data_IF_244137095486
#
_entry.id   IF_244137095486
#
_cell.length_a   1.000
_cell.length_b   1.000
_cell.length_c   1.000
_cell.angle_alpha   90.00
_cell.angle_beta   90.00
_cell.angle_gamma   90.00
#
_symmetry.space_group_name_H-M   'P 1'
#
loop_
_entity.id
_entity.type
_entity.pdbx_description
1 polymer ?
#
# COMPACT_ATOMS: atom_id res chain seq x y z
N UNK A 1 -2.80 16.47 57.79
CA UNK A 1 -1.99 15.15 57.60
C UNK A 1 -2.69 15.36 56.01
N UNK A 2 -4.11 15.12 55.79
CA UNK A 2 -4.57 15.42 54.46
C UNK A 2 -3.83 15.60 53.43
N UNK A 3 -3.92 17.58 53.63
CA UNK A 3 -3.56 18.19 52.49
C UNK A 3 -1.84 18.03 52.23
N UNK A 4 -0.91 17.69 52.93
CA UNK A 4 0.33 16.79 52.53
C UNK A 4 0.15 16.01 51.39
N UNK A 5 -0.50 15.09 51.91
CA UNK A 5 -0.98 14.07 50.79
C UNK A 5 -1.50 14.20 49.66
N UNK A 6 -2.27 15.14 49.59
CA UNK A 6 -3.08 15.74 48.27
C UNK A 6 -2.46 16.52 47.63
N UNK A 7 -1.56 17.43 48.11
CA UNK A 7 -0.14 17.97 47.19
C UNK A 7 0.46 17.32 46.67
N UNK A 8 0.94 16.37 47.44
CA UNK A 8 1.95 14.80 47.19
C UNK A 8 1.47 14.07 45.56
N UNK A 9 0.05 13.86 46.08
CA UNK A 9 -0.53 13.15 44.88
C UNK A 9 -0.57 13.64 43.49
N UNK A 10 -0.87 15.29 43.35
CA UNK A 10 -1.22 16.42 42.38
C UNK A 10 0.17 16.50 41.89
N UNK A 11 1.26 16.86 42.71
CA UNK A 11 2.85 16.31 42.44
C UNK A 11 3.32 15.14 41.18
N UNK A 12 3.22 14.42 41.67
CA UNK A 12 2.92 12.63 41.09
C UNK A 12 2.12 12.95 39.83
N UNK A 13 1.37 13.38 40.07
CA UNK A 13 0.22 13.14 38.82
C UNK A 13 0.87 14.11 37.48
N UNK A 14 1.45 15.68 38.16
CA UNK A 14 1.73 16.45 37.05
C UNK A 14 3.04 15.72 36.28
N UNK A 15 3.90 15.20 37.06
CA UNK A 15 5.07 14.52 37.06
C UNK A 15 4.59 13.10 35.99
N UNK A 16 3.84 12.33 36.23
CA UNK A 16 3.38 11.52 35.39
C UNK A 16 3.55 11.80 33.93
N UNK A 17 2.36 13.20 33.85
CA UNK A 17 1.81 13.62 32.82
C UNK A 17 3.21 13.99 31.78
N UNK A 18 3.66 14.88 32.31
CA UNK A 18 5.17 15.41 31.74
C UNK A 18 5.95 13.82 31.22
N UNK A 19 6.18 13.17 32.08
CA UNK A 19 6.93 11.95 31.25
C UNK A 19 6.69 11.47 30.29
N UNK A 20 4.81 10.94 30.28
CA UNK A 20 4.33 11.03 28.93
C UNK A 20 4.49 11.96 28.04
N UNK A 21 3.97 12.59 28.07
CA UNK A 21 4.33 13.88 26.94
C UNK A 21 5.74 14.15 26.23
N UNK A 22 6.87 13.83 27.03
CA UNK A 22 7.93 14.03 26.96
C UNK A 22 8.43 12.35 26.36
N UNK A 23 7.97 11.36 26.42
CA UNK A 23 8.18 10.15 25.73
C UNK A 23 7.07 9.86 24.41
N UNK A 24 5.94 10.60 24.46
CA UNK A 24 5.49 10.90 23.29
C UNK A 24 6.41 11.88 22.56
N UNK A 25 6.80 13.10 23.01
CA UNK A 25 6.93 14.23 21.86
C UNK A 25 8.87 13.66 21.57
N UNK A 26 9.33 12.49 22.20
CA UNK A 26 10.92 11.93 21.95
C UNK A 26 10.32 11.15 20.85
N UNK A 27 9.39 10.08 20.66
CA UNK A 27 9.19 9.01 19.98
C UNK A 27 8.30 9.73 18.59
N UNK A 28 8.19 10.44 18.37
CA UNK A 28 7.89 11.93 17.31
C UNK A 28 8.58 11.82 16.71
N UNK A 29 9.76 12.94 17.59
CA UNK A 29 11.14 13.25 16.95
C UNK A 29 11.90 12.46 16.30
N UNK A 30 12.15 10.82 16.87
CA UNK A 30 12.87 10.11 16.58
C UNK A 30 12.08 9.44 15.19
N UNK A 31 11.08 9.03 14.61
CA UNK A 31 10.38 8.40 13.79
C UNK A 31 10.98 9.71 12.89
N UNK A 32 10.42 11.02 13.39
CA UNK A 32 10.62 12.11 12.36
C UNK A 32 12.56 11.91 11.37
N UNK A 33 13.23 11.59 12.24
CA UNK A 33 14.74 11.38 12.24
C UNK A 33 15.03 10.13 11.14
N UNK A 34 14.13 9.31 11.72
CA UNK A 34 14.16 7.94 10.33
C UNK A 34 13.91 8.52 9.22
N UNK A 35 12.60 9.19 9.35
CA UNK A 35 11.95 9.31 7.71
C UNK A 35 12.86 10.73 6.94
N UNK A 36 13.14 11.34 7.79
CA UNK A 36 14.68 12.42 7.25
C UNK A 36 15.42 11.51 6.41
N UNK A 37 16.27 10.73 7.08
CA UNK A 37 17.77 9.30 6.96
C UNK A 37 16.70 8.94 5.42
N UNK A 38 15.30 8.42 5.85
CA UNK A 38 15.07 7.25 4.65
C UNK A 38 14.35 8.74 3.29
N UNK A 39 14.15 9.73 3.34
CA UNK A 39 14.12 10.93 2.46
C UNK A 39 15.64 10.99 1.94
N UNK A 40 17.09 10.87 2.64
CA UNK A 40 17.72 11.56 2.44
C UNK A 40 18.15 10.55 1.62
N UNK A 41 18.14 9.03 1.47
CA UNK A 41 18.00 7.69 1.11
C UNK A 41 17.35 8.11 -0.48
N UNK A 42 16.09 8.23 -0.52
CA UNK A 42 15.38 8.09 -1.73
C UNK A 42 14.94 9.61 -1.79
N UNK A 43 15.63 10.34 -1.50
CA UNK A 43 15.92 12.02 -2.14
C UNK A 43 14.61 12.49 -2.42
N UNK A 44 15.11 13.95 -1.98
CA UNK A 44 14.10 15.25 -1.61
C UNK A 44 12.95 15.19 -2.47
N UNK A 45 13.22 14.70 -3.75
CA UNK A 45 12.05 15.17 -4.90
C UNK A 45 11.17 13.70 -5.11
N UNK A 46 11.60 12.60 -4.09
CA UNK A 46 10.15 11.31 -3.95
C UNK A 46 9.05 11.64 -3.45
N UNK A 47 9.40 12.46 -2.51
CA UNK A 47 8.26 12.11 -1.29
C UNK A 47 7.39 13.18 -1.51
N UNK A 48 7.08 14.04 -2.00
CA UNK A 48 6.17 15.36 -2.57
C UNK A 48 5.39 15.31 -3.08
N UNK A 49 5.13 14.18 -3.44
CA UNK A 49 3.83 13.52 -4.46
C UNK A 49 2.71 13.63 -3.69
N UNK A 50 1.69 14.56 -3.23
CA UNK A 50 0.62 14.43 -3.10
C UNK A 50 0.01 13.50 -3.74
N UNK A 51 -0.88 12.69 -3.04
CA UNK A 51 -1.94 11.50 -3.57
C UNK A 51 -2.53 12.01 -4.49
N UNK A 52 -2.32 11.68 -5.64
CA UNK A 52 -3.02 12.09 -6.87
C UNK A 52 -2.01 12.49 -8.39
N UNK A 53 -0.90 12.46 -7.94
CA UNK A 53 -0.02 12.93 -9.01
C UNK A 53 1.23 12.06 -9.35
N UNK A 54 0.79 11.09 -9.98
CA UNK A 54 1.84 10.28 -10.66
C UNK A 54 2.58 10.97 -11.10
N UNK A 55 4.04 11.03 -10.47
CA UNK A 55 5.36 11.62 -11.18
C UNK A 55 5.57 10.95 -12.21
N UNK A 56 6.36 11.23 -13.13
CA UNK A 56 6.96 10.27 -14.12
C UNK A 56 7.75 8.92 -13.59
N UNK A 57 7.34 7.55 -13.63
CA UNK A 57 8.29 6.65 -13.05
C UNK A 57 9.37 6.65 -13.77
N UNK A 58 10.93 7.25 -12.47
CA UNK A 58 12.01 7.78 -12.94
C UNK A 58 12.53 6.14 -13.89
N UNK A 59 12.85 6.49 -15.10
CA UNK A 59 13.43 5.70 -15.90
C UNK A 59 14.59 4.65 -15.71
N UNK A 60 14.94 3.58 -14.96
CA UNK A 60 15.62 3.19 -14.67
C UNK A 60 16.47 2.92 -15.68
N UNK A 61 17.64 3.09 -16.51
CA UNK A 61 18.29 2.96 -17.32
C UNK A 61 19.00 1.64 -17.12
N UNK A 62 18.67 0.43 -17.40
CA UNK A 62 19.20 -0.88 -17.18
C UNK A 62 19.81 -1.50 -18.86
N UNK A 63 20.74 -2.36 -18.71
CA UNK A 63 21.31 -2.88 -19.89
C UNK A 63 20.59 -3.75 -20.35
N UNK A 64 20.51 -4.95 -21.43
CA UNK A 64 19.37 -5.76 -22.04
C UNK A 64 20.02 -6.37 -20.92
N UNK A 65 21.06 -7.35 -20.62
CA UNK A 65 20.96 -8.26 -19.67
C UNK A 65 20.47 -7.98 -18.26
N UNK A 66 20.74 -6.89 -17.86
CA UNK A 66 19.75 -6.60 -16.39
C UNK A 66 18.43 -6.58 -16.76
N UNK A 67 18.21 -5.85 -17.63
CA UNK A 67 16.30 -5.77 -17.95
C UNK A 67 15.90 -7.50 -17.84
N UNK A 68 16.29 -8.28 -18.56
CA UNK A 68 15.52 -9.67 -18.62
C UNK A 68 15.75 -10.08 -17.37
N UNK A 69 17.24 -10.41 -16.55
CA UNK A 69 17.33 -10.55 -15.12
C UNK A 69 15.81 -10.06 -14.15
N UNK A 70 15.70 -8.93 -14.41
CA UNK A 70 15.18 -7.60 -13.37
C UNK A 70 13.52 -8.63 -14.03
N UNK A 71 13.38 -8.75 -14.95
CA UNK A 71 12.26 -9.47 -15.48
C UNK A 71 11.98 -10.68 -14.91
N UNK A 72 12.48 -11.87 -15.31
CA UNK A 72 12.90 -13.01 -14.67
C UNK A 72 12.38 -13.39 -13.27
N UNK A 73 12.63 -12.10 -12.30
CA UNK A 73 12.83 -11.71 -10.76
C UNK A 73 11.60 -11.52 -10.67
N UNK A 74 10.82 -9.90 -11.62
CA UNK A 74 9.58 -9.93 -11.27
C UNK A 74 8.27 -10.79 -11.88
N UNK A 75 8.69 -11.49 -12.48
CA UNK A 75 7.81 -12.75 -13.18
C UNK A 75 7.56 -13.92 -11.70
N UNK A 76 9.13 -14.53 -11.63
CA UNK A 76 8.83 -15.37 -10.50
C UNK A 76 8.08 -14.93 -9.05
N UNK A 77 8.71 -13.66 -8.52
CA UNK A 77 7.71 -12.92 -7.50
C UNK A 77 6.52 -12.79 -7.87
N UNK A 78 5.76 -12.06 -9.09
CA UNK A 78 4.21 -12.19 -9.12
C UNK A 78 3.50 -14.08 -9.13
N UNK A 79 4.50 -14.99 -9.65
CA UNK A 79 3.87 -16.22 -9.74
C UNK A 79 3.59 -16.35 -8.06
N UNK A 80 4.88 -16.45 -7.08
CA UNK A 80 4.73 -16.23 -6.01
C UNK A 80 3.66 -16.20 -5.02
N UNK A 81 3.73 -14.41 -5.36
CA UNK A 81 2.57 -13.83 -4.52
C UNK A 81 1.20 -14.10 -5.24
N UNK A 82 0.86 -14.78 -6.46
CA UNK A 82 -0.65 -14.51 -6.85
C UNK A 82 -0.93 -15.47 -6.09
N UNK A 83 -0.81 -16.60 -5.10
CA UNK A 83 -2.16 -17.40 -4.06
C UNK A 83 -1.87 -16.30 -2.47
N UNK A 84 -0.70 -15.77 -2.44
CA UNK A 84 -1.15 -14.57 -1.43
C UNK A 84 -1.99 -13.46 -1.56
N UNK A 85 -2.12 -13.32 -2.91
CA UNK A 85 -2.91 -12.14 -2.99
C UNK A 85 -4.34 -12.55 -3.61
N UNK A 86 -4.65 -13.34 -3.69
CA UNK A 86 -5.70 -14.31 -3.75
C UNK A 86 -6.78 -14.93 -2.25
N UNK A 87 -5.92 -15.36 -1.34
CA UNK A 87 -6.03 -15.71 -0.13
C UNK A 87 -6.37 -13.90 0.47
N UNK A 88 -5.55 -13.30 0.38
CA UNK A 88 -5.67 -11.84 1.19
C UNK A 88 -7.23 -11.38 0.78
N UNK A 89 -7.45 -11.36 -0.60
CA UNK A 89 -8.64 -11.00 -1.17
C UNK A 89 -9.89 -11.20 -0.75
N UNK A 90 -9.75 -12.84 -0.18
CA UNK A 90 -11.08 -13.72 -0.08
C UNK A 90 -10.95 -13.32 1.84
N UNK A 91 -9.92 -12.85 2.42
CA UNK A 91 -10.37 -12.47 3.87
C UNK A 91 -10.78 -11.00 4.07
N UNK A 92 -10.57 -10.38 2.81
CA UNK A 92 -10.91 -9.18 2.59
C UNK A 92 -12.28 -8.88 2.70
N UNK A 93 -13.15 -9.98 1.88
CA UNK A 93 -13.96 -10.37 1.31
C UNK A 93 -15.33 -10.77 2.95
N UNK A 94 -14.50 -11.98 3.34
CA UNK A 94 -14.71 -11.90 4.97
C UNK A 94 -15.45 -10.99 5.95
N UNK A 95 -14.40 -10.47 5.69
CA UNK A 95 -14.54 -8.71 7.10
C UNK A 95 -15.61 -8.37 6.42
N UNK A 96 -15.78 -7.55 5.20
CA UNK A 96 -17.09 -6.74 4.43
C UNK A 96 -18.04 -7.43 4.98
N UNK A 97 -18.05 -8.91 4.74
CA UNK A 97 -19.24 -9.74 4.96
C UNK A 97 -20.23 -9.83 6.52
N UNK A 98 -18.79 -9.68 7.19
CA UNK A 98 -19.09 -9.45 8.39
C UNK A 98 -19.41 -8.47 9.35
N UNK A 99 -19.11 -7.49 8.60
CA UNK A 99 -19.51 -6.30 9.31
C UNK A 99 -21.24 -5.47 8.73
N UNK A 100 -21.44 -6.43 7.25
CA UNK A 100 -22.82 -5.82 6.70
C UNK A 100 -23.85 -7.11 7.42
N UNK A 101 -23.02 -7.96 8.51
CA UNK A 101 -24.74 -9.24 8.84
C UNK A 101 -25.21 -8.10 10.27
N UNK A 102 -26.09 -8.23 10.80
CA UNK A 102 -27.28 -8.16 11.91
C UNK A 102 -26.59 -7.79 12.75
N UNK A 103 -25.73 -9.25 12.84
CA UNK A 103 -24.95 -9.38 14.14
C UNK A 103 -23.60 -9.24 14.16
N UNK A 104 -22.99 -7.94 13.96
CA UNK A 104 -21.30 -8.37 13.65
C UNK A 104 -20.51 -8.91 14.90
N UNK A 105 -19.92 -10.27 14.70
CA UNK A 105 -19.13 -10.90 15.40
C UNK A 105 -17.80 -9.85 15.23
N UNK A 106 -17.21 -8.98 16.39
CA UNK A 106 -16.02 -8.52 16.28
C UNK A 106 -14.94 -9.28 16.78
N UNK A 107 -14.68 -10.47 17.04
CA UNK A 107 -13.83 -12.04 17.00
C UNK A 107 -13.32 -12.47 15.93
N UNK A 108 -14.53 -12.46 15.03
CA UNK A 108 -14.60 -13.26 13.36
C UNK A 108 -13.67 -11.92 12.68
N UNK A 109 -14.41 -10.67 13.02
CA UNK A 109 -13.14 -9.87 12.15
C UNK A 109 -11.65 -9.91 12.52
N UNK A 110 -11.44 -9.25 13.61
CA UNK A 110 -10.42 -9.35 14.39
C UNK A 110 -9.65 -10.50 13.66
N UNK A 111 -9.77 -11.42 13.84
CA UNK A 111 -9.70 -12.96 13.12
C UNK A 111 -9.23 -12.78 11.99
N UNK A 112 -10.15 -12.01 10.78
CA UNK A 112 -9.82 -12.09 9.68
C UNK A 112 -8.81 -10.88 8.59
N UNK A 113 -9.07 -9.95 10.29
CA UNK A 113 -7.84 -8.75 9.74
C UNK A 113 -6.27 -9.40 10.23
N UNK A 114 -6.59 -10.36 11.21
CA UNK A 114 -4.97 -10.85 11.65
C UNK A 114 -4.15 -11.82 10.58
N UNK A 115 -5.14 -12.53 9.93
CA UNK A 115 -4.80 -13.28 8.67
C UNK A 115 -4.12 -12.21 7.75
N UNK A 116 -5.39 -11.45 6.94
CA UNK A 116 -4.62 -10.53 6.16
C UNK A 116 -3.04 -9.52 6.79
N UNK A 117 -3.16 -8.81 7.72
CA UNK A 117 -1.61 -8.48 8.30
C UNK A 117 -1.02 -9.93 8.06
N UNK A 118 -0.67 -11.22 8.96
CA UNK A 118 0.06 -12.01 8.29
C UNK A 118 0.76 -11.97 6.85
N UNK A 119 -0.17 -12.25 5.70
CA UNK A 119 -0.47 -12.12 4.38
C UNK A 119 0.61 -11.22 3.90
N UNK A 120 0.03 -9.55 4.61
CA UNK A 120 0.97 -8.94 4.25
C UNK A 120 2.40 -8.92 4.18
N UNK A 121 2.52 -9.33 5.56
CA UNK A 121 3.73 -9.89 6.02
C UNK A 121 4.65 -10.83 5.34
N UNK A 122 4.26 -11.59 4.88
CA UNK A 122 4.71 -12.69 3.92
C UNK A 122 4.46 -11.76 2.38
N UNK A 123 4.24 -11.33 1.87
CA UNK A 123 4.38 -10.32 0.82
C UNK A 123 5.71 -9.72 0.62
N UNK A 124 5.73 -8.90 2.17
CA UNK A 124 6.71 -7.99 2.26
C UNK A 124 8.06 -8.77 2.18
N UNK A 125 8.12 -9.37 3.02
CA UNK A 125 9.37 -10.47 3.02
C UNK A 125 9.30 -11.30 1.54
N UNK A 126 8.81 -11.61 0.83
CA UNK A 126 9.34 -12.16 -0.54
C UNK A 126 9.49 -11.01 -1.44
N UNK A 127 9.30 -9.73 -1.50
CA UNK A 127 9.28 -8.96 -2.07
C UNK A 127 11.12 -8.37 -1.63
N UNK A 128 10.89 -8.19 -0.36
CA UNK A 128 12.95 -7.60 -0.33
C UNK A 128 13.60 -8.70 -0.12
N UNK A 129 13.26 -9.88 -0.51
CA UNK A 129 14.28 -11.18 -0.67
C UNK A 129 14.52 -11.05 -2.25
N UNK A 130 13.28 -10.85 -3.36
CA UNK A 130 13.81 -10.67 -4.81
C UNK A 130 14.45 -9.23 -4.64
N UNK A 131 14.05 -8.00 -4.50
CA UNK A 131 15.41 -7.14 -4.29
C UNK A 131 16.63 -7.37 -3.69
N UNK A 132 17.18 -7.74 -2.72
CA UNK A 132 18.06 -8.26 -2.46
C UNK A 132 18.87 -9.32 -3.61
N UNK A 133 18.09 -9.88 -4.40
CA UNK A 133 19.09 -11.00 -5.28
C UNK A 133 18.81 -9.62 -6.76
N UNK A 134 17.77 -8.43 -6.82
CA UNK A 134 18.61 -7.57 -7.40
C UNK A 134 19.57 -6.81 -7.35
N UNK A 135 19.79 -7.30 -5.99
CA UNK A 135 21.22 -5.90 -5.78
C UNK A 135 22.07 -6.81 -6.52
N UNK A 136 22.76 -8.07 -6.56
CA UNK A 136 23.88 -8.94 -6.98
C UNK A 136 24.32 -7.94 -8.14
N UNK A 137 23.69 -7.42 -9.66
CA UNK A 137 23.34 -7.38 -11.22
C UNK A 137 23.14 -6.24 -11.17
N UNK A 138 22.44 -4.65 -10.51
CA UNK A 138 22.35 -3.65 -10.73
C UNK A 138 23.63 -2.76 -10.10
N UNK A 139 23.58 -1.44 -10.46
CA UNK A 139 24.69 -0.60 -9.57
C UNK A 139 23.62 -0.43 -8.76
N UNK A 140 24.47 0.23 -7.59
CA UNK A 140 23.67 0.74 -6.50
C UNK A 140 22.60 2.32 -6.47
N UNK A 141 23.03 2.97 -7.46
CA UNK A 141 22.57 4.01 -8.51
C UNK A 141 21.11 3.02 -8.92
N UNK A 142 21.33 2.45 -9.50
CA UNK A 142 19.73 1.28 -10.49
C UNK A 142 19.17 1.10 -9.15
N UNK A 143 19.83 0.45 -8.09
CA UNK A 143 18.67 -0.53 -7.30
C UNK A 143 18.41 0.87 -6.34
N UNK A 144 19.01 1.62 -6.08
CA UNK A 144 18.23 3.14 -4.95
C UNK A 144 16.88 3.47 -5.98
N UNK A 145 17.16 3.43 -7.15
CA UNK A 145 15.69 4.19 -7.76
C UNK A 145 14.60 3.09 -8.24
N UNK A 146 14.95 1.35 -7.90
CA UNK A 146 14.37 0.26 -8.07
C UNK A 146 13.61 0.44 -6.84
N UNK A 147 14.20 0.35 -5.60
CA UNK A 147 13.70 0.54 -4.02
C UNK A 147 12.86 1.65 -4.28
N UNK A 148 13.17 3.00 -4.66
CA UNK A 148 12.48 3.93 -4.95
C UNK A 148 11.03 3.66 -5.44
N UNK A 149 11.23 3.08 -6.50
CA UNK A 149 9.32 3.00 -7.29
C UNK A 149 9.18 1.49 -6.70
N UNK A 150 9.71 1.03 -6.21
CA UNK A 150 8.79 -0.60 -5.29
C UNK A 150 8.25 0.48 -4.35
N UNK A 151 8.43 1.23 -3.29
CA UNK A 151 7.73 1.95 -2.48
C UNK A 151 6.74 3.35 -2.85
N UNK A 152 6.85 3.80 -4.13
CA UNK A 152 6.52 4.78 -4.64
C UNK A 152 4.99 3.79 -4.86
N UNK A 153 4.67 3.01 -5.13
CA UNK A 153 3.83 1.77 -5.65
C UNK A 153 2.62 1.87 -4.14
N UNK A 154 1.69 2.58 -4.88
CA UNK A 154 0.67 2.37 -3.75
C UNK A 154 0.28 1.17 -3.40
N UNK A 155 0.17 0.65 -1.89
CA UNK A 155 -0.74 -0.85 -1.77
C UNK A 155 -1.85 -0.78 -2.08
N UNK A 156 -2.63 -0.12 -2.39
CA UNK A 156 -4.01 -0.14 -3.23
C UNK A 156 -3.46 0.00 -4.97
N UNK A 157 -2.83 -0.33 -5.50
CA UNK A 157 -2.37 -0.02 -6.98
C UNK A 157 -3.00 -0.86 -8.25
N UNK A 158 -3.44 -1.27 -7.10
CA UNK A 158 -4.66 -2.73 -7.80
C UNK A 158 -5.59 -1.95 -8.33
N UNK A 159 -5.36 -0.90 -9.61
CA UNK A 159 -6.67 -0.29 -10.22
C UNK A 159 -5.64 -0.93 -11.68
N UNK A 160 -6.57 -2.14 -12.36
CA UNK A 160 -6.04 -2.45 -14.08
C UNK A 160 -5.19 -3.29 -14.08
N UNK A 161 -4.93 -4.65 -13.27
CA UNK A 161 -4.54 -5.80 -14.29
C UNK A 161 -6.15 -6.71 -14.33
N UNK A 162 -6.27 -6.31 -15.74
CA UNK A 162 -7.00 -7.34 -16.72
C UNK A 162 -8.41 -7.52 -15.89
N UNK A 163 -9.41 -6.78 -16.33
CA UNK A 163 -10.57 -7.64 -16.90
C UNK A 163 -10.19 -7.58 -18.27
N UNK A 164 -10.54 -9.34 -18.68
CA UNK A 164 -10.25 -9.40 -20.13
C UNK A 164 -11.72 -9.50 -20.96
N UNK A 165 -11.77 -8.48 -21.63
CA UNK A 165 -12.79 -8.20 -22.26
C UNK A 165 -12.66 -6.44 -22.85
N UNK A 166 -11.56 -5.80 -22.62
CA UNK A 166 -11.73 -4.48 -23.82
C UNK A 166 -10.55 -4.17 -25.07
N UNK A 167 -11.78 -4.67 -26.02
CA UNK A 167 -11.01 -4.54 -27.32
C UNK A 167 -10.17 -3.07 -27.55
N UNK A 168 -8.97 -3.30 -27.77
CA UNK A 168 -8.61 -2.38 -28.86
C UNK A 168 -8.70 -2.49 -30.19
N UNK A 169 -9.37 -1.61 -30.88
CA UNK A 169 -9.54 -1.53 -32.18
C UNK A 169 -10.78 -0.45 -31.88
N UNK A 170 -11.08 0.74 -32.55
CA UNK A 170 -9.95 1.16 -33.47
C UNK A 170 -11.10 1.88 -34.67
N UNK A 171 -11.07 2.83 -34.84
CA UNK A 171 -12.05 3.89 -36.00
C UNK A 171 -13.18 3.99 -35.49
N UNK A 172 -13.54 5.37 -35.67
CA UNK A 172 -15.22 5.82 -35.16
C UNK A 172 -16.09 4.92 -36.25
N UNK A 173 -17.24 5.23 -35.61
CA UNK A 173 -18.60 4.91 -35.78
C UNK A 173 -19.39 6.14 -35.31
N UNK A 174 -19.53 7.19 -36.15
CA UNK A 174 -20.92 8.03 -36.25
C UNK A 174 -21.78 7.22 -35.62
N UNK A 175 -22.29 7.67 -34.21
CA UNK A 175 -23.70 7.46 -34.23
C UNK A 175 -24.49 8.27 -34.47
N UNK A 176 -25.26 8.15 -35.99
CA UNK A 176 -26.46 9.39 -36.10
C UNK A 176 -27.52 8.64 -35.16
N UNK A 177 -27.97 10.00 -34.71
CA UNK A 177 -29.62 9.61 -34.67
C UNK A 177 -30.37 8.73 -35.09
N UNK A 178 -31.01 7.78 -34.93
CA UNK A 178 -32.20 7.34 -35.24
C UNK A 178 -33.11 6.93 -34.01
N UNK A 179 -34.14 7.32 -33.18
CA UNK A 179 -35.65 7.51 -33.84
C UNK A 179 -36.35 6.17 -34.14
N UNK A 180 -36.70 5.87 -33.09
CA UNK A 180 -37.69 4.95 -33.56
C UNK A 180 -38.88 5.10 -32.58
N UNK A 181 -40.25 5.53 -33.02
CA UNK A 181 -40.88 5.88 -32.72
C UNK A 181 -41.82 4.80 -31.79
N UNK A 182 -43.33 5.41 -30.82
CA UNK A 182 -43.85 4.54 -29.91
C UNK A 182 -45.20 3.42 -30.75
N UNK A 183 -45.58 2.74 -30.12
CA UNK A 183 -46.55 2.04 -30.62
C UNK A 183 -47.11 1.21 -29.54
N UNK A 184 -48.44 2.14 -29.51
CA UNK A 184 -49.84 1.97 -28.39
C UNK A 184 -50.32 0.55 -28.89
N UNK A 185 -50.61 -0.39 -28.26
CA UNK A 185 -51.28 -1.23 -28.40
C UNK A 185 -53.06 -1.35 -27.15
N UNK A 186 -54.10 -0.66 -27.69
CA UNK A 186 -55.24 -1.06 -27.44
C UNK A 186 -55.32 -2.40 -27.57
N UNK A 187 -56.08 -3.04 -26.07
CA UNK A 187 -57.21 -3.54 -25.96
C UNK A 187 -57.56 -4.00 -24.47
#
# INVERSE_FOLDING_TARGET
MKLKVIVGILVFLIAVNLATLGSYIYYRWQEQKQMNRFQELVGRDGMLHRPGRRGPIPRIRLKPDQKQQLRHLMQNLQRQLAPDYQEMQQYQEKVFQALVADRPQLDSIQHYLKAIQDIQFRIKWATVRQLQQARSFLSEEQFRQLVRAAVMLPEGGRRHWHRPGRLHGGAGMNNPIMNNPIKIKED
#
